data_IF_590743138842
#
_entry.id   IF_590743138842
#
_cell.length_a   1.000
_cell.length_b   1.000
_cell.length_c   1.000
_cell.angle_alpha   90.00
_cell.angle_beta   90.00
_cell.angle_gamma   90.00
#
_symmetry.space_group_name_H-M   'P 1'
#
loop_
_entity.id
_entity.type
_entity.pdbx_description
1 polymer ?
#
# COMPACT_ATOMS: atom_id res chain seq x y z
N UNK A 1 1.10 -7.21 -45.07
CA UNK A 1 -0.14 -7.13 -44.47
C UNK A 1 0.10 -5.79 -44.36
N UNK A 2 -0.10 -4.61 -44.78
CA UNK A 2 -0.27 -3.16 -44.27
C UNK A 2 -1.77 -3.16 -43.14
N UNK A 3 -2.08 -2.98 -42.31
CA UNK A 3 -2.70 -3.34 -41.69
C UNK A 3 -3.47 -1.67 -41.43
N UNK A 4 -4.53 -1.74 -41.97
CA UNK A 4 -5.66 -0.76 -42.24
C UNK A 4 -5.62 0.31 -40.86
N UNK A 5 -4.97 1.73 -40.80
CA UNK A 5 -4.52 2.57 -40.05
C UNK A 5 -5.91 2.40 -38.71
N UNK A 6 -7.17 2.58 -39.54
CA UNK A 6 -8.59 1.99 -38.30
C UNK A 6 -8.56 0.96 -37.65
N UNK A 7 -7.32 -0.07 -37.85
CA UNK A 7 -7.45 -1.39 -37.06
C UNK A 7 -6.46 -0.72 -36.11
N UNK A 8 -5.69 -0.60 -36.36
CA UNK A 8 -4.83 -0.10 -35.09
C UNK A 8 -5.51 0.83 -33.91
N UNK A 9 -6.27 1.34 -34.56
CA UNK A 9 -6.89 2.58 -33.34
C UNK A 9 -7.79 1.86 -32.82
N UNK A 10 -8.37 0.87 -33.21
CA UNK A 10 -9.55 -0.24 -33.32
C UNK A 10 -8.79 -0.56 -31.58
N UNK A 11 -7.73 -1.33 -32.13
CA UNK A 11 -6.90 -2.14 -30.60
C UNK A 11 -6.55 -1.18 -30.05
N UNK A 12 -6.08 -0.17 -29.98
CA UNK A 12 -5.36 0.83 -29.07
C UNK A 12 -6.84 1.24 -28.05
N UNK A 13 -7.90 1.58 -28.60
CA UNK A 13 -9.15 1.85 -28.00
C UNK A 13 -9.76 1.01 -26.99
N UNK A 14 -9.64 -0.46 -27.47
CA UNK A 14 -9.97 -1.52 -26.54
C UNK A 14 -9.25 -1.72 -25.41
N UNK A 15 -7.89 -1.66 -25.64
CA UNK A 15 -6.62 -2.15 -24.60
C UNK A 15 -7.18 -0.61 -23.40
N UNK A 16 -7.38 0.59 -23.84
CA UNK A 16 -7.19 1.50 -23.08
C UNK A 16 -8.79 1.15 -22.13
N UNK A 17 -9.94 0.67 -22.78
CA UNK A 17 -11.17 -0.28 -22.32
C UNK A 17 -10.75 -0.84 -21.07
N UNK A 18 -10.26 -1.61 -21.43
CA UNK A 18 -9.73 -3.23 -20.30
C UNK A 18 -7.97 -2.74 -19.27
N UNK A 19 -7.87 -1.51 -19.27
CA UNK A 19 -6.89 -1.14 -18.42
C UNK A 19 -7.24 0.33 -17.40
N UNK A 20 -8.36 0.59 -18.03
CA UNK A 20 -8.99 1.65 -17.25
C UNK A 20 -9.86 1.76 -15.87
N UNK A 21 -10.14 0.42 -14.74
CA UNK A 21 -10.57 0.31 -13.99
C UNK A 21 -9.84 -0.56 -12.91
N UNK A 22 -8.68 -0.28 -12.03
CA UNK A 22 -8.40 -0.28 -11.10
C UNK A 22 -9.24 0.80 -9.98
N UNK A 23 -10.07 0.37 -8.93
CA UNK A 23 -11.17 1.10 -8.19
C UNK A 23 -9.52 0.78 -7.26
N UNK A 24 -9.63 1.93 -6.69
CA UNK A 24 -8.54 2.08 -5.61
C UNK A 24 -8.94 1.53 -4.23
N UNK A 25 -9.73 -0.07 -4.21
CA UNK A 25 -10.47 -0.63 -3.02
C UNK A 25 -9.15 -0.56 -2.04
N UNK A 26 -8.51 -0.75 -2.39
CA UNK A 26 -6.76 -1.37 -1.57
C UNK A 26 -6.96 -0.16 -0.37
N UNK A 27 -7.54 0.85 -0.37
CA UNK A 27 -7.67 2.14 0.37
C UNK A 27 -8.50 3.07 0.56
N UNK A 28 -9.49 2.48 0.17
CA UNK A 28 -10.74 3.35 0.69
C UNK A 28 -10.72 4.11 1.64
N UNK A 29 -11.50 5.28 1.60
CA UNK A 29 -11.68 6.35 2.29
C UNK A 29 -12.91 6.23 3.22
N UNK A 30 -12.20 6.63 4.95
CA UNK A 30 -13.09 5.73 5.90
C UNK A 30 -13.01 5.20 6.83
N UNK A 31 -13.97 4.80 7.41
CA UNK A 31 -13.76 3.64 9.34
C UNK A 31 -12.62 3.85 9.58
N UNK A 32 -12.39 2.28 10.46
CA UNK A 32 -11.12 2.50 11.55
C UNK A 32 -10.02 3.34 11.74
N UNK A 33 -9.20 2.92 10.14
CA UNK A 33 -8.10 3.67 9.50
C UNK A 33 -7.64 5.12 9.56
N UNK A 34 -9.17 5.23 8.96
CA UNK A 34 -9.12 7.40 8.95
C UNK A 34 -9.33 7.69 10.46
N UNK A 35 -10.06 7.49 11.49
CA UNK A 35 -10.28 7.20 12.55
C UNK A 35 -9.01 7.50 13.38
N UNK A 36 -8.25 6.55 12.75
CA UNK A 36 -7.30 6.35 14.27
C UNK A 36 -6.00 7.68 13.35
N UNK A 37 -6.17 8.44 12.22
CA UNK A 37 -5.27 8.95 11.64
C UNK A 37 -5.55 10.28 12.12
N UNK A 38 -6.16 10.52 12.74
CA UNK A 38 -6.77 11.63 13.63
C UNK A 38 -6.50 11.49 14.94
N UNK A 39 -5.97 10.35 15.41
CA UNK A 39 -5.72 10.12 17.33
C UNK A 39 -4.20 10.66 17.54
N UNK A 40 -4.28 11.05 18.66
CA UNK A 40 -3.19 11.92 18.95
C UNK A 40 -1.66 10.18 19.15
N UNK A 41 -1.18 9.84 18.55
CA UNK A 41 -0.25 8.62 19.29
C UNK A 41 0.22 8.75 20.15
N UNK A 42 0.36 7.69 20.84
CA UNK A 42 0.97 7.48 22.27
C UNK A 42 1.74 5.91 22.04
N UNK A 43 3.25 6.73 22.63
CA UNK A 43 4.49 6.13 22.35
C UNK A 43 4.89 5.08 23.44
N UNK A 44 4.60 5.58 24.64
CA UNK A 44 4.83 4.03 25.55
C UNK A 44 3.66 3.01 25.56
N UNK A 45 2.19 3.26 24.76
CA UNK A 45 1.74 2.27 24.79
C UNK A 45 2.00 1.72 23.26
N UNK A 46 2.26 2.11 22.15
CA UNK A 46 3.08 2.00 20.84
C UNK A 46 4.27 0.68 21.54
N UNK A 47 4.90 1.34 21.88
CA UNK A 47 6.65 0.16 22.83
C UNK A 47 5.62 -0.81 22.81
N UNK A 48 4.33 -1.00 23.33
CA UNK A 48 4.07 -2.15 24.31
C UNK A 48 3.39 -2.97 23.41
N UNK A 49 2.50 -2.65 22.30
CA UNK A 49 2.19 -3.50 21.11
C UNK A 49 2.82 -3.74 20.87
N UNK A 50 4.09 -3.33 19.95
CA UNK A 50 5.12 -3.04 19.00
C UNK A 50 5.97 -4.71 19.04
N UNK A 51 5.49 -5.12 20.69
CA UNK A 51 6.40 -6.70 21.13
C UNK A 51 5.94 -7.48 19.96
N UNK A 52 5.15 -7.69 19.89
CA UNK A 52 4.40 -9.03 18.65
C UNK A 52 5.16 -8.59 17.28
N UNK A 53 5.31 -7.57 17.01
CA UNK A 53 5.79 -7.48 15.42
C UNK A 53 7.04 -7.50 15.63
N UNK A 54 8.09 -7.50 16.94
CA UNK A 54 9.05 -7.11 16.86
C UNK A 54 10.23 -8.75 16.86
N UNK A 55 9.01 -9.30 17.04
CA UNK A 55 9.63 -10.90 16.79
C UNK A 55 10.10 -11.00 14.85
N UNK A 56 9.50 -10.48 14.29
CA UNK A 56 9.33 -10.59 12.75
C UNK A 56 10.22 -9.31 12.32
N UNK A 57 9.69 -7.86 12.24
CA UNK A 57 10.11 -6.56 11.83
C UNK A 57 11.45 -6.18 13.13
N UNK A 58 11.98 -6.89 13.88
CA UNK A 58 13.06 -6.19 14.25
C UNK A 58 12.47 -5.43 15.64
N UNK A 59 13.35 -5.32 16.93
CA UNK A 59 13.14 -4.27 17.63
C UNK A 59 13.23 -2.80 17.44
N UNK A 60 13.94 -2.20 16.56
CA UNK A 60 13.79 -0.82 15.95
C UNK A 60 12.76 -1.04 14.35
N UNK A 61 12.24 -1.98 14.00
CA UNK A 61 11.21 -1.92 13.21
C UNK A 61 12.39 -1.92 11.16
N UNK A 62 13.69 -2.51 11.15
CA UNK A 62 14.60 -2.15 10.52
C UNK A 62 13.58 -3.40 9.07
N UNK A 63 13.24 -4.48 9.74
CA UNK A 63 12.88 -6.19 8.99
C UNK A 63 14.18 -6.91 8.57
N UNK A 64 13.79 -7.61 7.67
CA UNK A 64 15.48 -8.49 7.11
C UNK A 64 15.79 -7.65 5.81
N UNK A 65 16.85 -8.28 5.49
CA UNK A 65 17.68 -7.33 4.04
C UNK A 65 16.83 -8.10 3.12
N UNK A 66 16.22 -9.59 3.24
CA UNK A 66 15.92 -9.98 2.01
C UNK A 66 14.50 -9.51 1.31
N UNK A 67 13.83 -8.91 2.50
CA UNK A 67 12.36 -8.00 2.49
C UNK A 67 11.62 -9.02 3.03
N UNK A 68 11.77 -10.08 3.29
CA UNK A 68 10.41 -11.22 3.49
C UNK A 68 9.65 -10.38 4.88
N UNK A 69 10.10 -9.81 5.70
CA UNK A 69 9.72 -9.06 6.76
C UNK A 69 10.58 -7.69 6.31
N UNK A 70 9.73 -6.59 5.63
CA UNK A 70 9.96 -5.17 5.51
C UNK A 70 10.26 -4.20 6.65
N UNK A 71 11.10 -3.17 6.39
CA UNK A 71 11.43 -2.15 6.94
C UNK A 71 10.07 -1.45 7.58
N UNK A 72 9.85 -1.45 8.75
CA UNK A 72 8.71 -0.03 9.46
C UNK A 72 9.00 0.81 9.83
N UNK A 73 10.70 1.04 9.83
CA UNK A 73 10.75 2.25 10.63
C UNK A 73 11.17 3.52 9.63
N UNK A 74 10.70 4.68 10.02
CA UNK A 74 10.40 5.58 9.05
C UNK A 74 9.42 5.59 8.06
N UNK A 75 8.70 4.77 7.74
CA UNK A 75 7.38 4.65 7.03
C UNK A 75 6.63 5.45 7.37
N UNK A 76 5.81 5.72 6.31
CA UNK A 76 4.65 7.25 5.91
C UNK A 76 3.76 6.13 7.23
N UNK A 77 2.83 7.47 8.11
CA UNK A 77 1.82 7.04 8.58
C UNK A 77 0.56 6.45 8.04
N UNK A 78 0.09 6.54 6.74
CA UNK A 78 -0.74 5.89 5.80
C UNK A 78 -0.50 4.49 5.60
N UNK A 79 0.37 4.22 5.61
CA UNK A 79 1.33 2.85 5.07
C UNK A 79 1.01 2.07 6.05
N UNK A 80 1.29 2.22 7.48
CA UNK A 80 1.28 1.66 9.13
C UNK A 80 -0.25 1.36 9.37
N UNK A 81 -0.88 2.44 9.54
CA UNK A 81 -2.19 2.87 9.80
C UNK A 81 -3.31 2.48 8.52
#
# INVERSE_FOLDING_TARGET
MRTKPGLKYLTYAMALAMCGGASAEWNEAGGEQDEAMLLTPDRERGIAVYEVCSACHLLEGWGLKDGTFPQLAGQHRSVLI
#
